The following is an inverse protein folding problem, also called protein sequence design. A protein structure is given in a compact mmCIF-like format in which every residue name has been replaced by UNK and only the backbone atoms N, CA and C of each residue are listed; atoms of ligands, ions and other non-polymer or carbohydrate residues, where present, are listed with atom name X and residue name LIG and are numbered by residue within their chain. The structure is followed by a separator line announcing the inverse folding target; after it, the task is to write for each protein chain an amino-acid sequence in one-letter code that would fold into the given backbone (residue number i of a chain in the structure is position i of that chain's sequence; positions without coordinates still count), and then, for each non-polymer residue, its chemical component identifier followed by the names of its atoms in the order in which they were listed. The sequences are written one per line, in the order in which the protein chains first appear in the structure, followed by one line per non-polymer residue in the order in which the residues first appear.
data_IF_782359386063
#
_entry.id   IF_782359386063
#
_cell.length_a   1.000
_cell.length_b   1.000
_cell.length_c   1.000
_cell.angle_alpha   90.00
_cell.angle_beta   90.00
_cell.angle_gamma   90.00
#
_symmetry.space_group_name_H-M   'P 1'
#
loop_
_entity.id
_entity.type
_entity.pdbx_description
1 polymer ?
#
# COMPACT_ATOMS: atom_id res chain seq x y z
N UNK A 1 -10.18 -5.75 36.17
CA UNK A 1 -10.81 -5.00 34.98
C UNK A 1 -9.72 -4.25 33.77
N UNK A 2 -8.39 -4.38 34.45
CA UNK A 2 -7.25 -4.16 33.65
C UNK A 2 -6.62 -4.68 32.30
N UNK A 3 -6.58 -5.85 32.95
CA UNK A 3 -6.27 -7.09 31.75
C UNK A 3 -7.13 -7.09 30.21
N UNK A 4 -8.16 -6.88 30.75
CA UNK A 4 -9.32 -6.80 29.41
C UNK A 4 -9.32 -5.43 28.29
N UNK A 5 -9.23 -4.78 29.02
CA UNK A 5 -8.98 -3.54 28.30
C UNK A 5 -7.76 -3.19 27.75
N UNK A 6 -6.22 -3.98 28.21
CA UNK A 6 -5.41 -4.08 27.46
C UNK A 6 -5.63 -5.11 26.18
N UNK A 7 -6.29 -6.07 26.69
CA UNK A 7 -6.50 -6.90 25.52
C UNK A 7 -7.39 -5.79 23.95
N UNK A 8 -8.51 -5.16 24.44
CA UNK A 8 -9.30 -4.65 23.49
C UNK A 8 -8.67 -4.20 22.85
N UNK A 9 -7.68 -2.94 23.87
CA UNK A 9 -6.95 -1.92 22.97
C UNK A 9 -5.87 -2.77 21.69
N UNK A 10 -5.84 -3.59 22.23
CA UNK A 10 -4.53 -4.38 21.03
C UNK A 10 -5.13 -4.92 19.94
N UNK A 11 -6.71 -5.75 20.17
CA UNK A 11 -7.16 -6.45 19.09
C UNK A 11 -7.53 -5.05 18.36
N UNK A 12 -8.18 -3.98 18.43
CA UNK A 12 -8.67 -3.11 17.95
C UNK A 12 -7.29 -2.42 17.58
N UNK A 13 -6.07 -1.99 18.09
CA UNK A 13 -5.33 -1.28 17.04
C UNK A 13 -4.64 -2.39 15.68
N UNK A 14 -4.37 -4.29 15.73
CA UNK A 14 -4.24 -4.89 14.66
C UNK A 14 -5.51 -4.86 13.92
N UNK A 15 -6.52 -4.76 14.24
CA UNK A 15 -7.76 -3.98 13.20
C UNK A 15 -7.57 -3.01 12.33
N UNK A 16 -7.08 -1.91 12.99
CA UNK A 16 -6.50 -0.27 12.15
C UNK A 16 -5.59 -1.04 10.95
N UNK A 17 -5.11 -1.50 11.11
CA UNK A 17 -3.40 -1.21 10.24
C UNK A 17 -3.70 -2.58 8.86
N UNK A 18 -4.71 -3.08 8.99
CA UNK A 18 -4.67 -4.05 7.80
C UNK A 18 -5.00 -4.12 6.64
N UNK A 19 -5.73 -3.01 5.93
CA UNK A 19 -6.65 -3.37 4.46
C UNK A 19 -5.92 -2.39 3.53
N UNK A 20 -4.53 -2.19 3.38
CA UNK A 20 -3.60 -1.21 2.76
C UNK A 20 -3.10 -1.94 2.05
N UNK A 21 -1.97 -2.54 2.11
CA UNK A 21 -0.88 -2.43 1.66
C UNK A 21 -0.88 -3.85 0.79
N UNK A 22 -2.17 -4.43 1.06
CA UNK A 22 -1.77 -5.78 0.44
C UNK A 22 -1.40 -5.92 -0.92
N UNK A 23 -1.91 -4.71 -1.77
CA UNK A 23 -2.16 -4.93 -3.62
C UNK A 23 -0.83 -4.47 -3.88
N UNK A 24 0.29 -3.43 -3.54
CA UNK A 24 1.58 -3.49 -3.95
C UNK A 24 2.42 -4.65 -3.85
N UNK A 25 1.99 -5.57 -2.66
CA UNK A 25 2.73 -6.54 -1.76
C UNK A 25 2.37 -7.70 -3.42
N UNK A 26 0.72 -7.99 -3.34
CA UNK A 26 0.73 -8.93 -4.55
C UNK A 26 1.67 -8.61 -5.89
N UNK A 27 1.19 -7.03 -5.95
CA UNK A 27 1.66 -7.11 -7.59
C UNK A 27 3.27 -7.69 -7.85
N UNK A 28 4.01 -7.04 -6.42
CA UNK A 28 5.46 -7.14 -6.42
C UNK A 28 5.56 -8.92 -6.64
N UNK A 29 5.39 -9.62 -5.74
CA UNK A 29 4.89 -10.58 -5.56
C UNK A 29 4.52 -11.55 -7.02
N UNK A 30 4.39 -10.76 -7.83
CA UNK A 30 3.81 -11.27 -9.21
C UNK A 30 4.67 -11.26 -10.52
N UNK A 31 5.18 -9.51 -10.14
CA UNK A 31 6.81 -9.34 -10.71
C UNK A 31 7.91 -10.20 -10.69
N UNK A 32 7.85 -10.25 -9.30
CA UNK A 32 9.20 -11.55 -8.60
C UNK A 32 9.05 -12.81 -9.03
N UNK A 33 8.18 -13.45 -9.15
CA UNK A 33 7.36 -15.07 -9.61
C UNK A 33 7.33 -15.03 -10.85
N UNK A 34 7.24 -13.93 -11.75
CA UNK A 34 7.02 -14.15 -13.44
C UNK A 34 8.71 -14.05 -13.60
N UNK A 35 9.47 -13.05 -12.70
CA UNK A 35 11.26 -12.65 -13.52
C UNK A 35 11.73 -14.22 -13.08
N UNK A 36 11.80 -14.71 -11.87
CA UNK A 36 11.77 -16.21 -12.15
C UNK A 36 11.59 -17.14 -12.68
N UNK A 37 10.14 -17.12 -13.02
CA UNK A 37 9.89 -18.25 -14.15
C UNK A 37 10.49 -17.92 -15.51
N UNK A 38 10.72 -16.75 -15.81
CA UNK A 38 11.30 -16.16 -17.16
C UNK A 38 12.61 -16.41 -17.72
N UNK A 39 12.99 -15.56 -16.90
CA UNK A 39 14.53 -15.07 -16.56
C UNK A 39 15.58 -16.03 -15.52
N UNK A 40 15.09 -16.57 -14.77
CA UNK A 40 15.48 -17.43 -13.68
C UNK A 40 16.19 -16.29 -12.80
N UNK A 41 15.64 -14.97 -12.56
CA UNK A 41 16.20 -14.04 -11.60
C UNK A 41 15.32 -13.68 -11.07
N UNK A 42 15.20 -13.12 -9.58
CA UNK A 42 14.45 -12.37 -9.14
C UNK A 42 14.08 -10.80 -9.53
N UNK A 43 13.28 -10.40 -9.03
CA UNK A 43 12.53 -8.69 -9.44
C UNK A 43 12.06 -8.31 -7.94
N UNK A 44 13.46 -8.13 -7.14
CA UNK A 44 13.19 -7.84 -5.46
C UNK A 44 13.01 -6.50 -5.67
N UNK A 45 12.63 -5.81 -5.24
CA UNK A 45 12.16 -3.86 -4.50
C UNK A 45 12.90 -3.90 -3.71
N UNK A 46 14.07 -3.37 -3.71
CA UNK A 46 14.61 -2.67 -2.35
C UNK A 46 14.62 -1.72 -1.78
N UNK A 47 13.94 -2.54 -0.12
CA UNK A 47 13.60 -1.31 0.71
C UNK A 47 14.23 -0.81 1.60
N UNK A 48 15.05 -1.89 2.24
CA UNK A 48 16.31 -2.13 2.60
C UNK A 48 17.61 -1.91 2.77
N UNK A 49 18.16 -1.33 3.68
CA UNK A 49 20.09 -1.71 3.32
C UNK A 49 20.44 -3.26 3.11
N UNK A 50 19.34 -4.35 3.57
CA UNK A 50 19.63 -5.44 3.73
C UNK A 50 19.12 -6.31 2.26
N UNK A 51 18.19 -5.64 1.68
CA UNK A 51 18.12 -6.13 0.55
C UNK A 51 18.56 -5.65 -0.59
N UNK A 52 19.48 -4.75 -0.31
CA UNK A 52 20.44 -3.86 -1.53
C UNK A 52 22.42 -4.87 -1.67
N UNK A 53 22.17 -4.94 0.53
CA UNK A 53 23.52 -5.28 0.12
C UNK A 53 23.28 -7.00 -0.72
N UNK A 54 22.04 -7.93 -0.42
CA UNK A 54 22.26 -8.99 -0.56
C UNK A 54 21.93 -9.17 -2.70
N UNK A 55 21.36 -8.07 -3.43
CA UNK A 55 21.54 -7.53 -5.01
C UNK A 55 23.05 -7.54 -4.99
N UNK A 56 23.66 -6.51 -4.09
CA UNK A 56 25.40 -5.98 -4.28
C UNK A 56 26.27 -7.63 -4.52
N UNK A 57 25.96 -8.48 -3.48
CA UNK A 57 26.43 -9.64 -3.42
C UNK A 57 26.18 -10.61 -4.48
N UNK A 58 25.04 -11.01 -5.16
CA UNK A 58 24.83 -11.28 -6.27
C UNK A 58 25.32 -11.42 -7.22
N UNK A 59 25.55 -9.97 -7.60
CA UNK A 59 26.69 -8.71 -8.77
C UNK A 59 27.61 -9.42 -8.83
N UNK A 60 27.96 -9.60 -7.17
CA UNK A 60 29.70 -9.35 -6.98
C UNK A 60 29.87 -11.01 -7.52
N UNK A 61 29.25 -11.95 -7.41
CA UNK A 61 29.39 -13.24 -7.72
C UNK A 61 29.10 -14.13 -9.04
N UNK A 62 28.28 -13.05 -9.61
CA UNK A 62 27.71 -13.10 -11.24
C UNK A 62 29.15 -12.65 -11.96
N UNK A 63 29.77 -11.76 -11.47
CA UNK A 63 31.18 -11.24 -11.86
C UNK A 63 32.41 -11.77 -12.12
N UNK A 64 32.47 -12.62 -10.78
CA UNK A 64 33.88 -13.72 -10.73
C UNK A 64 33.77 -14.12 -12.38
N UNK A 65 33.09 -14.46 -13.15
CA UNK A 65 33.24 -15.25 -14.13
C UNK A 65 33.17 -14.12 -15.49
N UNK A 66 33.48 -14.54 -16.88
CA UNK A 66 33.00 -14.02 -17.77
C UNK A 66 31.60 -13.82 -17.98
N UNK A 67 31.15 -12.48 -18.28
CA UNK A 67 29.96 -12.38 -17.92
C UNK A 67 28.82 -12.84 -19.43
N UNK A 68 27.87 -13.94 -19.49
CA UNK A 68 26.73 -14.71 -20.43
C UNK A 68 25.88 -13.45 -20.66
N UNK A 69 25.29 -13.96 -21.90
CA UNK A 69 24.21 -12.99 -21.92
C UNK A 69 22.85 -13.40 -21.12
N UNK A 70 22.73 -14.10 -20.35
CA UNK A 70 21.52 -14.37 -19.52
C UNK A 70 21.84 -13.79 -18.23
N UNK A 71 23.38 -14.12 -18.01
CA UNK A 71 23.74 -13.72 -16.18
C UNK A 71 24.02 -12.08 -16.74
N UNK A 72 24.60 -11.41 -18.06
CA UNK A 72 23.94 -9.98 -17.69
C UNK A 72 22.70 -9.33 -17.72
N UNK A 73 21.35 -10.22 -18.06
CA UNK A 73 20.01 -9.78 -17.79
C UNK A 73 19.65 -10.11 -16.42
N UNK A 74 20.49 -11.26 -15.67
CA UNK A 74 20.08 -11.37 -14.12
C UNK A 74 21.06 -10.44 -13.38
N UNK A 75 21.92 -10.07 -14.13
CA UNK A 75 22.89 -8.39 -13.08
C UNK A 75 22.02 -7.76 -13.48
N UNK A 76 21.13 -7.26 -14.62
CA UNK A 76 20.37 -5.75 -14.88
C UNK A 76 19.37 -5.62 -13.94
N UNK A 77 18.54 -7.56 -13.81
CA UNK A 77 17.11 -7.18 -12.64
C UNK A 77 17.62 -7.15 -11.53
N UNK A 78 18.73 -7.63 -11.15
CA UNK A 78 19.03 -7.55 -9.72
C UNK A 78 19.87 -6.18 -8.93
N UNK A 79 20.48 -4.95 -10.22
CA UNK A 79 20.70 -3.94 -9.46
C UNK A 79 20.41 -2.82 -10.34
N UNK A 80 19.91 -2.83 -11.73
CA UNK A 80 19.34 -1.59 -12.39
C UNK A 80 18.52 -0.53 -11.43
N UNK A 81 19.15 0.41 -11.63
CA UNK A 81 18.43 1.49 -11.00
C UNK A 81 17.12 1.70 -11.61
N UNK A 82 17.21 1.92 -13.08
CA UNK A 82 15.73 2.02 -13.93
C UNK A 82 14.74 1.16 -13.51
N UNK A 83 15.16 -0.26 -13.59
CA UNK A 83 14.38 -1.39 -13.02
C UNK A 83 13.40 -0.72 -12.01
N UNK A 84 14.71 -0.80 -10.40
CA UNK A 84 13.83 -0.04 -9.28
C UNK A 84 13.15 1.05 -9.42
N UNK A 85 13.15 2.08 -10.68
CA UNK A 85 12.60 3.13 -10.91
C UNK A 85 11.18 2.69 -11.45
N UNK A 86 11.01 1.39 -12.02
CA UNK A 86 9.93 1.08 -12.76
C UNK A 86 9.02 0.23 -11.29
N UNK A 87 9.34 -0.61 -10.83
CA UNK A 87 8.85 -0.80 -9.63
C UNK A 87 8.31 -0.03 -8.81
N UNK A 88 9.08 1.21 -8.12
CA UNK A 88 8.67 2.04 -7.66
C UNK A 88 7.32 2.89 -8.18
N UNK A 89 7.54 3.00 -9.49
CA UNK A 89 6.22 3.67 -10.39
C UNK A 89 5.15 2.83 -10.15
N UNK A 90 4.83 1.78 -10.42
CA UNK A 90 3.97 0.45 -10.39
C UNK A 90 3.55 1.05 -9.10
N UNK A 91 4.41 0.91 -8.16
CA UNK A 91 4.00 0.87 -6.28
C UNK A 91 3.29 1.75 -6.31
N UNK A 92 3.93 2.79 -6.77
CA UNK A 92 2.81 4.25 -6.49
C UNK A 92 1.43 4.19 -7.10
N UNK A 93 1.37 3.77 -8.61
CA UNK A 93 0.00 3.49 -9.20
C UNK A 93 -1.13 2.41 -8.73
N UNK A 94 -0.08 1.99 -8.29
CA UNK A 94 -0.85 0.60 -7.13
C UNK A 94 -1.12 1.25 -6.26
N UNK A 95 -1.28 2.07 -5.18
CA UNK A 95 -1.26 3.02 -3.88
C UNK A 95 -2.51 3.70 -4.61
N UNK A 96 -2.03 4.30 -5.71
CA UNK A 96 -3.22 5.72 -6.10
C UNK A 96 -4.46 4.67 -6.86
N UNK A 97 -4.64 3.36 -7.01
CA UNK A 97 -5.41 2.91 -7.56
C UNK A 97 -6.27 2.05 -6.35
N UNK A 98 -5.24 2.03 -5.46
CA UNK A 98 -6.30 1.62 -4.22
C UNK A 98 -6.63 2.58 -3.41
N UNK A 99 -6.08 3.75 -3.33
CA UNK A 99 -6.87 4.96 -2.84
C UNK A 99 -8.04 5.68 -3.22
N UNK A 100 -8.01 5.31 -4.79
CA UNK A 100 -9.40 6.02 -5.11
C UNK A 100 -10.96 4.94 -5.49
N UNK A 101 -10.15 3.23 -4.97
CA UNK A 101 -11.30 2.60 -4.62
C UNK A 101 -12.03 2.71 -3.02
N UNK A 102 -11.21 3.23 -2.31
CA UNK A 102 -11.52 3.90 -0.86
C UNK A 102 -12.86 4.84 -1.12
N UNK A 103 -13.49 4.71 -0.15
CA UNK A 103 -14.90 5.62 0.82
C UNK A 103 -13.72 6.72 1.71
N UNK A 104 -14.25 7.93 1.19
CA UNK A 104 -13.52 9.26 1.67
C UNK A 104 -14.06 9.58 3.52
N UNK A 105 -13.11 9.99 3.95
CA UNK A 105 -13.29 9.63 5.54
C UNK A 105 -14.75 10.24 5.93
N UNK A 106 -15.40 9.94 6.85
CA UNK A 106 -16.60 10.15 7.53
C UNK A 106 -16.49 11.37 7.95
N UNK A 107 -17.38 12.41 8.14
CA UNK A 107 -17.15 14.06 8.94
C UNK A 107 -17.66 14.02 10.11
N UNK A 108 -16.99 14.21 10.90
CA UNK A 108 -17.12 14.36 12.62
C UNK A 108 -17.06 15.79 13.10
N UNK A 109 -18.98 16.42 13.56
CA UNK A 109 -19.06 17.17 13.76
C UNK A 109 -19.32 17.36 15.42
N UNK A 110 -18.81 18.46 15.66
CA UNK A 110 -19.08 18.48 17.19
C UNK A 110 -19.16 20.25 17.97
N UNK A 111 -20.34 19.90 18.41
CA UNK A 111 -20.14 22.12 18.81
C UNK A 111 -20.85 21.59 19.88
N UNK A 112 -20.65 22.75 20.67
CA UNK A 112 -21.06 23.24 22.35
C UNK A 112 -21.52 24.21 22.50
N UNK A 113 -22.16 24.93 22.81
CA UNK A 113 -22.99 26.42 22.86
C UNK A 113 -23.38 26.23 24.60
N UNK A 114 -22.81 27.46 25.10
CA UNK A 114 -22.99 27.80 26.73
C UNK A 114 -23.55 29.19 26.70
N UNK A 115 -25.04 29.09 27.13
CA UNK A 115 -25.78 30.25 27.08
C UNK A 115 -26.31 30.82 28.53
N UNK A 116 -25.59 31.65 28.44
CA UNK A 116 -25.94 32.61 29.77
C UNK A 116 -26.96 33.40 29.88
N UNK A 117 -27.91 33.06 30.71
CA UNK A 117 -29.05 34.16 30.93
C UNK A 117 -29.31 34.57 32.59
N UNK A 118 -30.16 35.53 32.78
CA UNK A 118 -30.60 35.32 34.39
C UNK A 118 -31.74 34.41 35.16
N UNK A 119 -32.00 33.35 34.41
CA UNK A 119 -32.50 32.22 35.18
C UNK A 119 -31.10 31.23 34.79
N UNK A 120 -30.66 31.18 34.25
CA UNK A 120 -28.94 30.17 34.82
C UNK A 120 -28.17 30.16 33.63
N UNK A 121 -27.46 29.12 33.20
CA UNK A 121 -26.20 28.86 32.62
C UNK A 121 -26.58 27.20 31.96
N UNK A 122 -27.09 27.53 30.72
CA UNK A 122 -27.67 26.28 29.75
C UNK A 122 -26.66 25.89 28.76
N UNK A 123 -26.69 24.17 28.41
CA UNK A 123 -25.58 23.91 27.62
C UNK A 123 -25.82 22.74 26.46
N UNK A 124 -25.70 23.52 25.77
CA UNK A 124 -26.17 22.51 24.74
C UNK A 124 -24.77 21.66 24.13
N UNK A 125 -24.72 20.50 23.23
CA UNK A 125 -24.05 19.71 22.48
C UNK A 125 -24.20 19.17 21.54
N UNK A 126 -24.01 19.64 20.01
CA UNK A 126 -24.37 19.34 19.09
C UNK A 126 -23.17 17.71 18.58
N UNK A 127 -23.74 17.07 17.50
CA UNK A 127 -22.58 15.96 17.21
C UNK A 127 -23.36 15.39 15.85
N UNK A 128 -22.57 15.22 15.21
CA UNK A 128 -22.91 14.65 13.80
C UNK A 128 -22.41 14.01 13.37
N UNK A 129 -21.88 12.71 12.44
CA UNK A 129 -21.75 12.13 11.66
C UNK A 129 -22.13 12.12 9.70
N UNK A 130 -21.47 12.44 9.36
CA UNK A 130 -22.31 12.34 7.93
C UNK A 130 -20.52 11.36 6.82
N UNK A 131 -21.64 10.62 6.04
CA UNK A 131 -20.90 9.85 5.12
C UNK A 131 -21.66 10.18 3.63
N UNK A 132 -20.59 9.98 2.56
CA UNK A 132 -21.25 10.70 1.00
C UNK A 132 -22.27 9.10 1.03
N UNK A 133 -23.80 9.24 0.44
CA UNK A 133 -24.43 8.65 0.14
C UNK A 133 -24.04 8.14 -1.23
N UNK A 134 -23.69 8.66 -2.12
CA UNK A 134 -23.04 8.63 -3.68
C UNK A 134 -21.74 7.88 -3.98
N UNK A 135 -21.13 7.93 -2.59
CA UNK A 135 -19.99 7.60 -2.86
C UNK A 135 -20.31 5.88 -2.10
N UNK A 136 -21.23 5.68 -1.18
CA UNK A 136 -21.31 4.15 -1.02
C UNK A 136 -22.13 3.46 -2.30
N UNK A 137 -22.91 4.13 -3.02
CA UNK A 137 -23.69 3.72 -4.35
C UNK A 137 -22.75 3.68 -5.28
N UNK A 138 -21.44 4.52 -5.84
CA UNK A 138 -20.76 4.12 -7.26
C UNK A 138 -19.38 3.42 -6.81
N UNK A 139 -19.57 3.05 -5.31
CA UNK A 139 -18.61 2.35 -4.51
C UNK A 139 -17.88 0.98 -5.44
N UNK A 140 -18.65 0.16 -5.72
CA UNK A 140 -18.33 -1.26 -6.99
C UNK A 140 -18.24 -0.97 -8.18
N UNK A 141 -18.29 0.15 -8.64
CA UNK A 141 -17.49 0.47 -10.02
C UNK A 141 -16.22 1.24 -9.80
N UNK A 142 -16.12 2.02 -8.58
CA UNK A 142 -14.75 2.41 -8.61
C UNK A 142 -13.87 1.76 -8.13
N UNK A 143 -14.30 0.26 -7.35
CA UNK A 143 -13.38 -0.83 -7.04
C UNK A 143 -12.88 -1.71 -8.44
N UNK A 144 -13.74 -1.90 -9.32
CA UNK A 144 -13.84 -2.35 -10.79
C UNK A 144 -13.06 -1.67 -11.44
N UNK A 145 -13.24 -0.18 -11.56
CA UNK A 145 -12.01 0.55 -12.24
C UNK A 145 -10.79 0.44 -11.83
N UNK A 146 -10.45 0.51 -10.21
CA UNK A 146 -9.43 0.49 -9.51
C UNK A 146 -8.27 -1.26 -9.91
N UNK A 147 -9.61 -1.98 -9.98
CA UNK A 147 -8.69 -3.37 -10.84
C UNK A 147 -8.41 -3.42 -11.57
N UNK A 148 -8.85 -2.53 -12.90
CA UNK A 148 -8.26 -2.75 -14.07
C UNK A 148 -7.02 -2.29 -14.26
N UNK A 149 -6.91 -1.15 -13.27
CA UNK A 149 -5.66 -0.12 -12.99
C UNK A 149 -4.71 -1.24 -11.99
N UNK A 150 -4.90 -2.32 -11.70
CA UNK A 150 -3.94 -2.96 -10.79
C UNK A 150 -3.45 -4.29 -11.41
N UNK A 151 -4.57 -4.45 -12.70
CA UNK A 151 -4.17 -5.49 -13.71
C UNK A 151 -3.23 -4.46 -14.78
N UNK A 152 -3.01 -3.80 -14.85
CA UNK A 152 -1.88 -3.24 -15.78
C UNK A 152 -1.06 -2.99 -15.07
N UNK A 153 -1.12 -2.63 -13.80
CA UNK A 153 0.27 -2.21 -13.30
C UNK A 153 0.63 -3.71 -13.13
N UNK A 154 0.59 -4.48 -13.08
CA UNK A 154 1.29 -5.88 -13.10
C UNK A 154 2.13 -6.28 -14.53
N UNK A 155 0.89 -6.19 -15.66
CA UNK A 155 1.32 -6.04 -17.22
C UNK A 155 2.41 -5.22 -17.49
N UNK A 156 3.23 -3.98 -16.80
CA UNK A 156 4.05 -3.03 -16.84
C UNK A 156 5.15 -3.81 -16.62
N UNK A 157 5.14 -4.43 -15.11
CA UNK A 157 6.45 -4.62 -14.34
C UNK A 157 6.47 -6.23 -14.93
N UNK A 158 5.87 -7.32 -15.48
CA UNK A 158 6.67 -8.39 -16.33
C UNK A 158 6.99 -8.04 -17.38
#
# INVERSE_FOLDING_TARGET
MSRVSALAVGVTAIALTGCAVTAIEKNGAFVDDYAKQNVGAGATWHKSSEDRSAARALAEKLLEQPLAADDAVRLSLAISPTFQIMLAEGAAQSAAATQSARLSNPIFTFERLVRRDGSGVDLDIGRMLSVSLLELIYLPSRREAAASVQAQARLRGA
#
